data_IF_782349993613
#
_entry.id   IF_782349993613
#
_cell.length_a   1.000
_cell.length_b   1.000
_cell.length_c   1.000
_cell.angle_alpha   90.00
_cell.angle_beta   90.00
_cell.angle_gamma   90.00
#
_symmetry.space_group_name_H-M   'P 1'
#
loop_
_entity.id
_entity.type
_entity.pdbx_description
1 polymer ?
#
# COMPACT_ATOMS: atom_id res chain seq x y z
N UNK A 1 28.94 -18.64 18.52
CA UNK A 1 28.15 -17.65 17.83
C UNK A 1 28.84 -16.42 18.18
N UNK A 2 29.48 -15.89 17.37
CA UNK A 2 30.23 -14.27 17.15
C UNK A 2 29.13 -13.27 17.11
N UNK A 3 28.63 -12.56 17.83
CA UNK A 3 27.87 -11.21 17.81
C UNK A 3 28.13 -10.35 16.71
N UNK A 4 27.46 -10.65 15.51
CA UNK A 4 27.77 -9.33 14.49
C UNK A 4 28.23 -8.10 14.84
N UNK A 5 29.18 -7.52 14.77
CA UNK A 5 30.02 -5.79 15.32
C UNK A 5 29.10 -5.06 13.93
N UNK A 6 28.15 -4.68 14.51
CA UNK A 6 28.09 -3.44 13.26
C UNK A 6 28.90 -2.65 13.05
N UNK A 7 29.21 -2.44 11.91
CA UNK A 7 30.37 -1.55 11.40
C UNK A 7 30.24 0.25 11.98
N UNK A 8 31.67 -0.03 12.32
CA UNK A 8 32.08 1.34 12.94
C UNK A 8 31.25 2.41 12.76
N UNK A 9 31.60 2.68 11.39
CA UNK A 9 30.91 3.87 10.62
C UNK A 9 29.00 4.26 10.67
N UNK A 10 28.51 2.77 10.70
CA UNK A 10 27.09 2.69 11.51
C UNK A 10 26.50 3.48 12.88
N UNK A 11 27.73 2.94 13.34
CA UNK A 11 27.68 3.41 14.65
C UNK A 11 27.66 4.97 14.74
N UNK A 12 28.86 5.42 14.31
CA UNK A 12 28.94 6.79 14.47
C UNK A 12 27.84 7.83 13.61
N UNK A 13 27.16 7.07 12.42
CA UNK A 13 26.43 8.08 11.47
C UNK A 13 25.43 7.79 12.39
N UNK A 14 24.57 7.02 13.73
CA UNK A 14 23.35 6.53 13.78
C UNK A 14 23.69 7.45 15.22
N UNK A 15 25.18 7.44 16.02
CA UNK A 15 25.54 8.31 17.24
C UNK A 15 25.51 10.17 16.76
N UNK A 16 25.69 10.03 15.98
CA UNK A 16 25.92 11.69 15.46
C UNK A 16 24.97 12.13 14.68
N UNK A 17 23.58 11.34 14.21
CA UNK A 17 22.85 12.04 13.89
C UNK A 17 21.79 12.19 15.41
N UNK A 18 21.79 10.95 16.10
CA UNK A 18 21.08 10.87 17.54
C UNK A 18 21.41 12.54 18.13
N UNK A 19 23.01 12.43 18.38
CA UNK A 19 23.48 13.47 19.24
C UNK A 19 22.79 15.10 18.68
N UNK A 20 22.60 15.32 17.45
CA UNK A 20 22.32 16.55 16.61
C UNK A 20 21.21 16.57 16.97
N UNK A 21 20.20 15.54 16.56
CA UNK A 21 18.59 16.03 16.66
C UNK A 21 18.42 15.73 17.66
N UNK A 22 18.55 15.23 18.80
CA UNK A 22 17.80 14.82 20.13
C UNK A 22 17.57 16.17 20.96
N UNK A 23 18.77 16.85 20.91
CA UNK A 23 18.88 18.03 21.83
C UNK A 23 17.69 19.35 20.53
N UNK A 24 17.56 19.51 19.69
CA UNK A 24 16.65 20.34 18.67
C UNK A 24 14.85 19.48 19.04
N UNK A 25 15.03 18.21 19.58
CA UNK A 25 13.66 17.75 19.85
C UNK A 25 13.09 17.84 20.97
N UNK A 26 14.24 17.69 21.95
CA UNK A 26 14.20 18.18 23.60
C UNK A 26 13.77 19.60 23.65
N UNK A 27 14.20 20.31 23.00
CA UNK A 27 14.20 22.00 23.01
C UNK A 27 12.62 22.17 22.91
N UNK A 28 12.14 21.55 21.41
CA UNK A 28 10.49 21.75 20.83
C UNK A 28 9.67 20.96 22.07
N UNK A 29 10.23 20.16 22.88
CA UNK A 29 9.51 18.61 23.78
C UNK A 29 9.31 19.85 25.05
N UNK A 30 10.32 20.40 25.55
CA UNK A 30 10.27 20.90 27.21
C UNK A 30 10.50 22.52 26.82
N UNK A 31 10.62 22.98 25.59
CA UNK A 31 11.04 24.60 26.20
C UNK A 31 11.07 25.08 24.41
N UNK A 32 9.43 24.75 23.82
CA UNK A 32 9.28 25.67 22.44
C UNK A 32 9.13 27.25 22.77
N UNK A 33 9.21 27.71 23.82
CA UNK A 33 8.83 28.90 23.77
C UNK A 33 10.04 29.49 23.42
N UNK A 34 11.45 29.26 23.71
CA UNK A 34 12.62 29.45 22.76
C UNK A 34 12.46 29.35 22.01
N UNK A 35 12.36 28.48 21.15
CA UNK A 35 12.26 28.45 19.70
C UNK A 35 11.35 29.19 18.95
N UNK A 36 10.32 29.52 19.69
CA UNK A 36 9.21 30.37 18.65
C UNK A 36 9.51 31.78 19.39
N UNK A 37 10.00 32.31 20.07
CA UNK A 37 10.84 33.66 20.64
C UNK A 37 11.52 33.85 19.60
N UNK A 38 12.81 33.03 19.59
CA UNK A 38 13.72 33.42 18.64
C UNK A 38 12.98 33.52 17.15
N UNK A 39 12.46 32.54 16.62
CA UNK A 39 11.91 32.51 15.10
C UNK A 39 11.11 34.21 15.30
N UNK A 40 10.12 34.49 16.28
CA UNK A 40 9.14 35.69 16.19
C UNK A 40 10.25 37.03 15.98
N UNK A 41 11.08 36.85 16.80
CA UNK A 41 11.66 38.10 16.87
C UNK A 41 12.88 38.08 15.41
N UNK A 42 12.82 36.97 14.48
CA UNK A 42 13.55 37.21 13.36
C UNK A 42 11.98 37.84 12.17
N UNK A 43 11.04 38.11 12.62
CA UNK A 43 10.15 38.64 11.75
C UNK A 43 9.19 37.70 10.81
N UNK A 44 9.48 36.44 11.16
CA UNK A 44 9.07 35.06 10.24
C UNK A 44 7.58 35.13 10.47
N UNK A 45 7.14 34.81 11.31
CA UNK A 45 5.32 34.66 11.76
C UNK A 45 5.18 35.45 13.45
N UNK A 46 3.75 35.56 13.49
CA UNK A 46 3.50 35.97 14.88
C UNK A 46 3.75 34.40 16.16
N UNK A 47 3.72 34.74 17.45
CA UNK A 47 3.88 33.62 18.48
C UNK A 47 2.96 32.48 18.31
N UNK A 48 1.76 33.04 17.66
CA UNK A 48 0.73 32.30 18.04
C UNK A 48 0.80 31.27 16.77
N UNK A 49 0.51 31.49 15.84
CA UNK A 49 0.78 30.50 14.53
C UNK A 49 2.48 29.89 14.46
N UNK A 50 3.45 30.50 15.11
CA UNK A 50 4.58 29.40 15.24
C UNK A 50 4.02 28.48 16.58
N UNK A 51 3.58 28.93 17.70
CA UNK A 51 3.00 27.70 18.62
C UNK A 51 2.44 26.42 17.81
N UNK A 52 1.35 27.09 17.14
CA UNK A 52 0.84 26.12 16.85
C UNK A 52 1.82 24.83 15.71
N UNK A 53 2.19 25.75 14.68
CA UNK A 53 3.18 24.94 13.98
C UNK A 53 4.57 23.93 14.49
N UNK A 54 4.86 24.89 15.77
CA UNK A 54 6.03 23.96 16.54
C UNK A 54 5.12 22.46 17.55
N UNK A 55 4.04 22.96 18.24
CA UNK A 55 3.48 21.69 18.98
C UNK A 55 3.55 20.58 17.33
N UNK A 56 2.50 21.22 16.50
CA UNK A 56 2.32 20.39 15.29
C UNK A 56 3.74 19.46 14.81
N UNK A 57 4.91 20.05 14.58
CA UNK A 57 6.11 19.28 14.26
C UNK A 57 6.91 19.09 15.41
N UNK A 58 6.50 19.26 16.65
CA UNK A 58 6.88 18.18 18.12
C UNK A 58 6.24 16.93 18.17
N UNK A 59 4.22 16.43 18.01
CA UNK A 59 4.08 15.55 17.51
C UNK A 59 4.69 14.59 16.80
N UNK A 60 5.03 15.48 15.82
CA UNK A 60 4.89 14.97 13.93
C UNK A 60 6.81 14.02 13.86
N UNK A 61 7.38 14.64 14.81
CA UNK A 61 8.85 14.43 15.19
C UNK A 61 8.51 13.32 16.08
N UNK A 62 7.80 13.28 17.29
CA UNK A 62 7.84 12.82 18.20
C UNK A 62 6.89 11.21 17.58
N UNK A 63 6.46 11.23 16.78
CA UNK A 63 5.84 10.27 16.12
C UNK A 63 6.66 9.21 15.43
N UNK A 64 7.15 10.25 14.25
CA UNK A 64 8.43 9.68 13.19
C UNK A 64 9.50 8.81 13.99
N UNK A 65 9.93 9.76 15.43
CA UNK A 65 10.84 8.71 16.47
C UNK A 65 10.13 7.43 16.84
N UNK A 66 9.01 7.63 17.26
CA UNK A 66 8.23 6.26 17.88
C UNK A 66 8.22 5.40 16.63
N UNK A 67 7.74 6.00 15.56
CA UNK A 67 7.69 4.85 14.56
C UNK A 67 9.13 4.03 13.87
N UNK A 68 10.34 5.02 13.59
CA UNK A 68 11.59 4.52 13.13
C UNK A 68 12.48 4.04 14.56
N UNK A 69 11.96 4.45 15.44
CA UNK A 69 12.25 3.75 16.83
C UNK A 69 12.09 2.44 17.17
N UNK A 70 10.98 2.22 17.35
CA UNK A 70 10.02 0.84 16.71
C UNK A 70 10.53 -0.03 15.89
N UNK A 71 10.82 0.42 14.65
CA UNK A 71 11.31 -0.40 13.68
C UNK A 71 12.71 -0.78 14.06
N UNK A 72 13.72 0.45 14.63
CA UNK A 72 14.94 -0.14 15.18
C UNK A 72 15.16 -0.87 16.40
N UNK A 73 14.01 -0.49 17.61
CA UNK A 73 13.46 -1.47 18.25
C UNK A 73 13.78 -2.88 17.80
N UNK A 74 12.57 -3.28 17.07
CA UNK A 74 11.96 -4.24 16.31
C UNK A 74 13.41 -4.96 15.50
N UNK A 75 14.21 -4.72 15.01
CA UNK A 75 15.35 -4.86 14.25
C UNK A 75 16.19 -5.14 15.02
N UNK A 76 16.62 -4.56 16.55
CA UNK A 76 17.51 -4.76 17.44
C UNK A 76 16.94 -5.93 18.05
N UNK A 77 15.62 -6.34 18.71
CA UNK A 77 14.80 -7.42 19.29
C UNK A 77 15.32 -8.59 18.15
N UNK A 78 14.57 -8.60 17.55
CA UNK A 78 15.06 -9.52 16.15
C UNK A 78 16.62 -10.08 16.13
N UNK A 79 18.08 -9.33 16.63
CA UNK A 79 19.36 -9.31 15.69
C UNK A 79 19.74 -10.02 17.48
N UNK A 80 18.88 -9.92 18.88
CA UNK A 80 19.09 -9.79 20.13
C UNK A 80 18.31 -11.15 20.19
N UNK A 81 17.19 -11.64 19.82
CA UNK A 81 16.60 -13.00 19.84
C UNK A 81 17.29 -14.11 18.69
N UNK A 82 16.43 -13.45 17.61
CA UNK A 82 17.23 -14.45 16.64
C UNK A 82 18.54 -14.52 15.49
N UNK A 83 19.17 -13.80 16.01
CA UNK A 83 20.35 -13.88 16.12
C UNK A 83 21.04 -12.96 14.29
N UNK A 84 19.42 -12.56 13.97
CA UNK A 84 19.49 -12.04 12.42
C UNK A 84 18.65 -10.35 12.99
N UNK A 85 19.04 -9.76 11.47
CA UNK A 85 18.41 -8.68 11.55
C UNK A 85 16.68 -8.49 10.79
N UNK A 86 16.03 -8.15 11.24
CA UNK A 86 14.49 -8.02 10.91
C UNK A 86 14.44 -7.40 9.77
N UNK A 87 15.68 -6.13 9.10
CA UNK A 87 15.47 -5.57 8.16
C UNK A 87 16.26 -5.84 6.85
N UNK A 88 17.04 -6.99 7.52
CA UNK A 88 17.90 -7.79 6.35
C UNK A 88 17.18 -8.44 5.82
N UNK A 89 16.08 -9.20 6.82
CA UNK A 89 15.62 -10.94 6.61
C UNK A 89 14.31 -10.07 5.74
N UNK A 90 14.08 -8.96 5.73
CA UNK A 90 12.81 -8.55 4.88
C UNK A 90 13.19 -7.87 3.64
N UNK A 91 14.19 -6.81 3.61
CA UNK A 91 15.04 -6.13 2.30
C UNK A 91 16.21 -6.39 1.78
N UNK A 92 16.89 -7.75 2.31
CA UNK A 92 18.48 -8.21 1.66
C UNK A 92 18.53 -9.54 1.94
N UNK A 93 18.29 -9.96 2.76
CA UNK A 93 18.63 -11.86 2.49
C UNK A 93 17.52 -12.14 2.99
N UNK A 94 16.70 -12.70 2.56
CA UNK A 94 15.16 -13.14 2.70
C UNK A 94 15.07 -14.81 2.57
N UNK A 95 15.17 -15.30 3.36
CA UNK A 95 15.67 -17.12 3.26
C UNK A 95 14.86 -17.75 2.72
N UNK A 96 12.86 -16.59 2.56
CA UNK A 96 11.85 -17.26 2.16
C UNK A 96 11.77 -16.77 0.90
N UNK A 97 12.43 -16.71 -0.12
CA UNK A 97 12.43 -15.62 -1.15
C UNK A 97 10.38 -16.18 -1.76
N UNK A 98 10.30 -15.17 -2.38
CA UNK A 98 8.79 -15.64 -3.21
C UNK A 98 8.97 -13.98 -4.35
N UNK A 99 10.02 -13.42 -3.82
CA UNK A 99 10.12 -12.12 -5.06
C UNK A 99 11.64 -11.83 -4.96
N UNK A 100 11.51 -11.69 -6.47
CA UNK A 100 13.57 -11.69 -6.24
C UNK A 100 13.88 -10.51 -5.72
N UNK A 101 14.74 -10.35 -5.25
CA UNK A 101 16.04 -8.84 -4.74
C UNK A 101 15.60 -7.54 -5.07
N UNK A 102 15.59 -7.81 -6.41
CA UNK A 102 14.98 -6.70 -7.44
C UNK A 102 13.87 -5.86 -6.99
N UNK A 103 13.01 -6.77 -6.08
CA UNK A 103 11.63 -6.43 -5.63
C UNK A 103 11.66 -5.34 -4.21
N UNK A 104 12.42 -6.56 -3.59
CA UNK A 104 12.59 -5.86 -2.13
C UNK A 104 13.25 -4.45 -2.19
N UNK A 105 14.11 -4.31 -3.26
CA UNK A 105 14.56 -2.78 -3.45
C UNK A 105 14.03 -2.11 -3.58
N UNK A 106 12.91 -2.57 -4.43
CA UNK A 106 11.64 -1.55 -4.77
C UNK A 106 11.14 -1.00 -3.96
N UNK A 107 10.41 -2.49 -2.94
CA UNK A 107 9.68 -1.75 -1.67
C UNK A 107 10.37 -0.74 -0.67
N UNK A 108 11.78 -0.90 -0.32
CA UNK A 108 12.60 -0.18 0.44
C UNK A 108 12.64 1.00 -0.30
N UNK A 109 13.21 1.35 -1.14
CA UNK A 109 12.99 2.37 -1.96
C UNK A 109 11.10 3.70 -1.74
N UNK A 110 10.54 2.83 -2.21
CA UNK A 110 9.01 3.02 -1.94
C UNK A 110 8.62 3.54 -0.79
N UNK A 111 9.31 2.62 0.37
CA UNK A 111 9.30 3.41 1.98
C UNK A 111 10.33 4.47 2.48
N UNK A 112 11.44 4.00 1.89
CA UNK A 112 12.38 5.71 1.76
C UNK A 112 11.27 7.03 1.08
N UNK A 113 11.14 6.61 -0.09
CA UNK A 113 10.24 8.11 -0.91
C UNK A 113 9.10 8.53 0.17
N UNK A 114 7.81 7.03 0.55
CA UNK A 114 7.35 7.27 1.26
C UNK A 114 7.53 8.56 2.90
N UNK A 115 8.36 8.38 3.48
CA UNK A 115 9.07 9.08 4.67
C UNK A 115 9.67 9.98 4.16
N UNK A 116 10.16 10.39 2.78
CA UNK A 116 10.41 11.95 2.39
C UNK A 116 9.59 12.55 2.02
N UNK A 117 8.31 11.94 1.50
CA UNK A 117 7.24 12.60 1.05
C UNK A 117 6.82 12.75 2.35
N UNK A 118 6.37 12.12 3.60
CA UNK A 118 5.90 12.13 4.92
C UNK A 118 6.99 13.56 5.86
N UNK A 119 8.01 13.70 5.50
CA UNK A 119 9.06 14.67 5.71
C UNK A 119 8.78 16.57 5.25
N UNK A 120 8.63 15.97 4.12
CA UNK A 120 8.76 17.41 3.35
C UNK A 120 7.11 17.98 3.11
N UNK A 121 6.03 17.32 3.55
CA UNK A 121 4.82 17.80 4.05
C UNK A 121 4.72 18.16 5.24
N UNK A 122 5.76 17.98 6.17
CA UNK A 122 5.61 18.34 7.57
C UNK A 122 6.67 19.72 7.41
N UNK A 123 7.51 19.68 6.38
CA UNK A 123 8.74 20.63 6.77
C UNK A 123 7.93 21.78 5.53
N UNK A 124 7.97 22.07 4.58
CA UNK A 124 6.54 23.05 3.85
C UNK A 124 5.42 23.20 4.53
N UNK A 125 4.88 23.09 5.20
CA UNK A 125 3.23 23.04 5.67
C UNK A 125 2.14 22.61 4.51
N UNK A 126 0.93 23.12 4.94
CA UNK A 126 -0.25 22.64 4.39
C UNK A 126 -0.75 24.10 3.48
N UNK A 127 0.45 24.62 2.57
CA UNK A 127 0.16 25.87 1.98
C UNK A 127 -0.35 25.10 0.52
N UNK A 128 -1.35 25.39 0.26
CA UNK A 128 -2.47 25.10 -1.12
C UNK A 128 -1.46 25.58 -2.54
N UNK A 129 -0.30 26.62 -1.68
CA UNK A 129 0.94 27.03 -2.64
C UNK A 129 2.24 26.02 -2.99
N UNK A 130 1.91 25.22 -2.33
CA UNK A 130 2.67 24.08 -2.76
C UNK A 130 2.65 23.30 -3.49
N UNK A 131 3.77 23.90 -5.05
CA UNK A 131 3.87 23.05 -6.37
C UNK A 131 3.65 21.16 -6.66
N UNK A 132 3.86 21.01 -5.20
CA UNK A 132 3.77 19.32 -5.71
C UNK A 132 2.42 18.92 -5.26
N UNK A 133 1.52 19.71 -4.39
CA UNK A 133 0.28 18.91 -3.48
C UNK A 133 -0.36 19.91 -4.27
N UNK A 134 -0.45 20.86 -4.81
CA UNK A 134 -1.72 21.63 -5.68
C UNK A 134 -2.15 20.54 -7.19
N UNK A 135 -3.17 20.91 -7.26
CA UNK A 135 -4.11 20.46 -8.02
C UNK A 135 -3.59 20.42 -9.54
N UNK A 136 -3.68 19.29 -10.02
CA UNK A 136 -2.67 19.30 -11.17
C UNK A 136 -1.04 19.03 -11.65
N UNK A 137 -1.23 19.18 -10.23
CA UNK A 137 0.49 19.13 -9.39
C UNK A 137 1.01 17.51 -9.84
N UNK A 138 2.41 17.40 -9.51
CA UNK A 138 3.27 15.84 -9.93
C UNK A 138 2.62 15.21 -9.05
N UNK A 139 2.52 15.26 -7.60
CA UNK A 139 1.63 14.35 -6.79
C UNK A 139 1.03 13.46 -7.26
N UNK A 140 -0.57 14.29 -7.45
CA UNK A 140 -1.77 13.81 -8.00
C UNK A 140 -1.10 13.21 -9.72
N UNK A 141 -0.69 14.02 -10.16
CA UNK A 141 -0.31 12.98 -11.95
C UNK A 141 0.60 11.39 -11.14
N UNK A 142 1.12 11.48 -10.92
CA UNK A 142 1.48 10.35 -9.80
C UNK A 142 0.62 9.44 -9.23
N UNK A 143 -0.03 10.07 -8.25
CA UNK A 143 -0.91 8.67 -7.68
C UNK A 143 -2.14 9.03 -9.08
N UNK A 144 -2.50 9.05 -9.91
CA UNK A 144 -3.44 9.37 -11.20
C UNK A 144 -2.39 7.82 -11.81
N UNK A 145 -0.97 8.20 -12.38
CA UNK A 145 -0.62 7.80 -13.28
C UNK A 145 -0.06 5.70 -12.59
N UNK A 146 0.31 6.10 -11.13
CA UNK A 146 0.00 4.73 -10.55
C UNK A 146 -1.07 3.61 -10.57
N UNK A 147 -2.07 4.30 -10.15
CA UNK A 147 -3.47 3.84 -10.61
C UNK A 147 -3.43 3.24 -11.75
N UNK A 148 -3.67 4.36 -12.34
CA UNK A 148 -3.97 3.31 -14.03
C UNK A 148 -2.97 2.74 -14.49
N UNK A 149 -1.90 2.66 -14.02
CA UNK A 149 -0.72 1.46 -14.64
C UNK A 149 -1.11 0.43 -13.89
N UNK A 150 -1.16 0.40 -12.38
CA UNK A 150 -1.97 -1.08 -11.63
C UNK A 150 -3.42 -1.53 -12.33
N UNK A 151 -3.90 -0.65 -12.89
CA UNK A 151 -5.36 -1.31 -13.03
C UNK A 151 -4.64 -1.97 -14.39
N UNK A 152 -4.55 -1.04 -15.63
CA UNK A 152 -3.87 -2.11 -16.70
C UNK A 152 -3.31 -3.67 -16.53
N UNK A 153 -2.34 -3.23 -15.67
CA UNK A 153 -1.24 -4.18 -15.41
C UNK A 153 -2.08 -5.79 -14.85
N UNK A 154 -3.30 -5.31 -13.70
CA UNK A 154 -4.01 -5.93 -13.38
C UNK A 154 -5.11 -6.89 -14.27
N UNK A 155 -5.59 -5.81 -15.32
CA UNK A 155 -6.37 -6.48 -15.94
C UNK A 155 -5.63 -7.62 -17.54
N UNK A 156 -5.11 -6.96 -18.09
CA UNK A 156 -3.92 -7.42 -18.72
C UNK A 156 -3.22 -8.95 -18.13
N UNK A 157 -2.85 -9.00 -16.87
CA UNK A 157 -2.73 -10.13 -15.86
C UNK A 157 -3.46 -11.29 -15.82
N UNK A 158 -4.11 -11.05 -15.59
CA UNK A 158 -5.54 -11.64 -15.67
C UNK A 158 -6.09 -12.60 -16.95
N UNK A 159 -5.82 -11.37 -17.94
CA UNK A 159 -6.85 -11.75 -19.22
C UNK A 159 -5.58 -12.57 -20.03
N UNK A 160 -4.22 -12.63 -20.12
CA UNK A 160 -3.08 -13.07 -20.41
C UNK A 160 -2.96 -14.51 -19.88
N UNK A 161 -3.86 -14.71 -18.68
CA UNK A 161 -3.63 -16.00 -17.49
C UNK A 161 -4.72 -16.46 -18.37
N UNK A 162 -5.91 -16.33 -18.03
CA UNK A 162 -7.05 -16.64 -19.26
C UNK A 162 -6.86 -17.12 -20.25
N UNK A 163 -6.33 -16.38 -21.35
CA UNK A 163 -5.93 -16.53 -22.65
C UNK A 163 -5.02 -17.99 -22.87
N UNK A 164 -4.00 -17.98 -21.85
CA UNK A 164 -2.87 -19.04 -21.92
C UNK A 164 -3.62 -20.21 -20.74
N UNK A 165 -4.28 -20.53 -20.16
CA UNK A 165 -5.03 -21.67 -18.89
C UNK A 165 -6.15 -21.83 -19.37
N UNK A 166 -7.25 -21.42 -20.08
CA UNK A 166 -8.26 -21.28 -20.46
C UNK A 166 -9.29 -21.47 -18.93
N UNK A 167 -10.06 -22.37 -18.75
CA UNK A 167 -11.11 -22.87 -17.54
C UNK A 167 -10.14 -23.22 -16.07
N UNK A 168 -8.42 -23.71 -16.90
CA UNK A 168 -7.98 -23.87 -15.96
C UNK A 168 -6.96 -23.07 -15.05
N UNK A 169 -7.50 -21.48 -15.51
CA UNK A 169 -6.49 -20.82 -14.60
C UNK A 169 -6.65 -20.81 -12.96
N UNK A 170 -5.62 -20.09 -12.28
CA UNK A 170 -5.77 -20.52 -11.18
C UNK A 170 -6.50 -20.28 -9.80
N UNK A 171 -7.77 -19.46 -10.65
CA UNK A 171 -8.73 -18.87 -9.99
C UNK A 171 -9.99 -19.11 -10.37
N UNK A 172 -10.14 -19.68 -11.42
CA UNK A 172 -10.93 -19.90 -12.59
C UNK A 172 -12.03 -18.52 -13.15
N UNK A 173 -12.74 -18.77 -13.37
CA UNK A 173 -13.99 -17.69 -14.25
C UNK A 173 -14.02 -16.37 -12.93
N UNK A 174 -14.45 -16.87 -11.73
CA UNK A 174 -14.34 -15.49 -10.07
C UNK A 174 -12.97 -14.80 -10.01
N UNK A 175 -11.69 -15.61 -10.22
CA UNK A 175 -10.95 -14.85 -10.32
C UNK A 175 -10.37 -14.05 -11.32
N UNK A 176 -10.90 -14.10 -12.92
CA UNK A 176 -11.03 -13.44 -13.73
C UNK A 176 -11.84 -12.39 -13.18
N UNK A 177 -12.74 -12.54 -13.07
CA UNK A 177 -13.79 -11.18 -12.53
C UNK A 177 -13.42 -10.24 -11.98
N UNK A 178 -13.09 -10.85 -10.83
CA UNK A 178 -12.68 -10.02 -9.82
C UNK A 178 -10.96 -9.22 -9.77
N UNK A 179 -10.53 -10.60 -10.62
CA UNK A 179 -9.01 -9.48 -11.30
C UNK A 179 -9.70 -8.23 -12.29
N UNK A 180 -10.64 -8.61 -13.06
CA UNK A 180 -11.20 -7.20 -13.79
C UNK A 180 -12.07 -6.24 -13.57
N UNK A 181 -13.02 -6.47 -12.19
CA UNK A 181 -13.34 -5.70 -11.87
C UNK A 181 -12.34 -4.67 -10.98
N UNK A 182 -11.37 -5.15 -10.05
CA UNK A 182 -10.14 -4.52 -9.28
C UNK A 182 -10.09 -3.66 -10.31
N UNK A 183 -8.93 -4.07 -11.47
CA UNK A 183 -8.19 -3.31 -12.31
C UNK A 183 -8.70 -1.93 -13.15
N UNK A 184 -10.22 -2.47 -13.11
CA UNK A 184 -11.34 -1.38 -13.28
C UNK A 184 -11.87 -0.60 -12.20
N UNK A 185 -11.81 -0.66 -11.19
CA UNK A 185 -12.15 0.33 -10.28
C UNK A 185 -10.38 1.20 -10.05
N UNK A 186 -9.49 0.74 -9.95
CA UNK A 186 -8.05 1.36 -10.21
C UNK A 186 -7.85 2.04 -11.22
N UNK A 187 -8.36 2.02 -12.20
CA UNK A 187 -8.32 2.82 -13.40
C UNK A 187 -9.43 3.68 -13.24
N UNK A 188 -10.73 3.75 -12.51
CA UNK A 188 -11.43 4.65 -12.07
C UNK A 188 -11.12 5.42 -10.75
N UNK A 189 -10.43 5.15 -10.58
CA UNK A 189 -9.95 5.91 -8.94
C UNK A 189 -8.82 6.99 -9.55
N UNK A 190 -7.77 6.60 -10.53
CA UNK A 190 -7.01 6.94 -11.53
C UNK A 190 -7.86 8.09 -12.36
N UNK A 191 -8.89 8.13 -12.76
CA UNK A 191 -9.66 8.84 -13.42
C UNK A 191 -10.25 9.92 -12.30
N UNK A 192 -11.20 9.50 -11.32
CA UNK A 192 -11.37 10.62 -9.95
C UNK A 192 -10.16 11.70 -10.11
N UNK A 193 -8.81 11.40 -9.56
CA UNK A 193 -7.63 11.76 -9.15
C UNK A 193 -7.13 13.30 -10.24
N UNK A 194 -7.83 12.68 -11.63
CA UNK A 194 -7.25 14.13 -12.68
C UNK A 194 -8.55 14.06 -12.93
N UNK A 195 -9.87 14.43 -12.08
CA UNK A 195 -10.98 15.14 -12.16
C UNK A 195 -11.50 14.20 -13.57
N UNK A 196 -11.32 13.42 -13.86
CA UNK A 196 -11.32 12.75 -15.39
C UNK A 196 -11.17 13.48 -16.32
N UNK A 197 -10.01 14.17 -16.61
CA UNK A 197 -9.64 14.70 -17.17
C UNK A 197 -10.36 16.67 -17.78
N UNK A 198 -11.49 16.61 -16.83
CA UNK A 198 -12.13 17.61 -17.10
C UNK A 198 -11.12 19.03 -17.78
N UNK A 199 -9.97 19.33 -16.72
CA UNK A 199 -9.33 20.57 -16.57
C UNK A 199 -8.19 19.78 -18.42
N UNK A 200 -7.73 19.02 -18.57
CA UNK A 200 -7.24 18.33 -19.60
C UNK A 200 -7.48 18.78 -20.87
N UNK A 201 -9.13 18.56 -20.88
CA UNK A 201 -10.16 18.81 -22.04
C UNK A 201 -10.75 20.23 -21.88
N UNK A 202 -10.93 21.09 -20.96
CA UNK A 202 -11.08 22.46 -21.03
C UNK A 202 -12.89 22.04 -21.07
N UNK A 203 -13.36 20.74 -20.10
CA UNK A 203 -14.88 21.13 -19.88
C UNK A 203 -15.57 21.65 -18.50
N UNK A 204 -16.46 22.29 -18.79
CA UNK A 204 -16.95 23.12 -17.70
C UNK A 204 -17.35 22.61 -16.97
N UNK A 205 -17.70 23.26 -15.65
CA UNK A 205 -18.02 22.38 -14.80
C UNK A 205 -19.99 22.41 -14.62
N UNK A 206 -20.98 21.64 -15.01
CA UNK A 206 -22.06 22.09 -14.93
C UNK A 206 -22.84 23.01 -13.94
N UNK A 207 -23.53 24.02 -13.81
CA UNK A 207 -24.45 25.01 -13.11
C UNK A 207 -25.14 24.20 -12.01
N UNK A 208 -25.16 23.27 -12.54
CA UNK A 208 -25.96 22.34 -10.70
C UNK A 208 -24.65 21.91 -9.68
N UNK A 209 -23.95 21.71 -10.29
CA UNK A 209 -22.14 21.16 -9.70
C UNK A 209 -21.27 22.04 -9.22
N UNK A 210 -21.57 23.86 -9.73
CA UNK A 210 -21.10 24.85 -8.96
C UNK A 210 -21.41 25.16 -7.78
N UNK A 211 -22.72 25.24 -7.63
CA UNK A 211 -23.69 25.30 -6.03
C UNK A 211 -22.88 24.24 -4.96
N UNK A 212 -22.45 23.14 -5.30
CA UNK A 212 -22.13 22.10 -4.16
C UNK A 212 -20.24 21.82 -4.37
N UNK A 213 -19.77 22.53 -5.19
CA UNK A 213 -18.69 22.11 -5.53
C UNK A 213 -18.00 23.23 -5.11
N UNK A 214 -17.37 23.66 -4.72
CA UNK A 214 -16.21 24.88 -4.37
C UNK A 214 -15.06 24.89 -5.66
N UNK A 215 -14.43 23.79 -5.54
CA UNK A 215 -13.29 23.30 -6.31
C UNK A 215 -13.61 23.45 -7.93
N UNK A 216 -15.33 23.83 -8.12
CA UNK A 216 -15.75 23.71 -9.46
C UNK A 216 -15.05 22.54 -10.43
N UNK A 217 -15.35 21.00 -10.00
CA UNK A 217 -15.20 19.98 -10.67
C UNK A 217 -16.39 18.26 -10.51
N UNK A 218 -16.09 18.25 -11.60
CA UNK A 218 -17.05 16.83 -11.36
C UNK A 218 -17.06 15.54 -10.59
N UNK A 219 -16.04 15.47 -10.36
CA UNK A 219 -15.01 14.38 -9.76
C UNK A 219 -15.93 13.75 -8.45
N UNK A 220 -16.31 12.65 -8.23
CA UNK A 220 -17.05 12.56 -6.59
C UNK A 220 -16.24 11.69 -6.35
N UNK A 221 -14.90 12.20 -5.40
CA UNK A 221 -13.69 12.39 -4.53
C UNK A 221 -14.16 13.53 -4.01
N UNK A 222 -14.30 14.75 -5.03
CA UNK A 222 -13.67 16.12 -4.20
C UNK A 222 -15.58 16.56 -3.53
N UNK A 223 -16.85 16.33 -4.35
CA UNK A 223 -18.03 16.59 -4.11
C UNK A 223 -18.27 16.06 -2.18
N UNK A 224 -18.22 14.78 -2.23
CA UNK A 224 -17.64 13.62 -1.26
C UNK A 224 -16.68 13.33 -0.10
N UNK A 225 -15.39 14.10 -0.09
CA UNK A 225 -14.65 14.06 0.76
C UNK A 225 -14.89 14.01 1.90
N UNK A 226 -16.09 14.25 2.68
CA UNK A 226 -16.20 14.33 3.99
C UNK A 226 -16.41 12.92 4.43
N UNK A 227 -17.30 11.99 3.03
CA UNK A 227 -16.92 10.53 3.28
C UNK A 227 -16.25 9.51 2.74
N UNK A 228 -15.12 9.72 1.80
CA UNK A 228 -13.91 9.27 1.39
C UNK A 228 -13.10 8.95 2.51
N UNK A 229 -13.00 10.07 3.28
CA UNK A 229 -12.26 9.73 4.65
C UNK A 229 -12.42 8.14 5.52
N UNK A 230 -13.58 8.21 5.63
CA UNK A 230 -14.08 6.59 6.14
C UNK A 230 -13.86 5.55 5.25
N UNK A 231 -14.27 5.86 3.81
CA UNK A 231 -13.48 4.50 3.05
C UNK A 231 -12.12 4.25 2.92
N UNK A 232 -11.01 5.46 2.94
CA UNK A 232 -9.79 5.53 3.39
C UNK A 232 -9.45 4.82 4.14
N UNK A 233 -10.02 4.93 5.90
CA UNK A 233 -9.98 4.54 6.46
C UNK A 233 -9.98 3.01 6.60
N UNK A 234 -11.00 2.91 6.45
CA UNK A 234 -11.71 1.37 5.73
C UNK A 234 -10.85 0.42 5.09
N UNK A 235 -10.11 1.25 4.26
CA UNK A 235 -9.59 0.25 3.02
C UNK A 235 -7.79 0.43 4.09
N UNK A 236 -7.43 1.19 4.35
CA UNK A 236 -5.69 1.53 4.90
C UNK A 236 -6.18 -0.21 6.09
N UNK A 237 -6.83 0.04 7.08
CA UNK A 237 -7.14 -1.17 7.54
C UNK A 237 -7.03 -2.63 7.30
N UNK A 238 -7.58 -2.61 6.07
CA UNK A 238 -8.28 -4.25 5.39
C UNK A 238 -6.39 -4.32 4.73
N UNK A 239 -5.53 -3.28 4.25
CA UNK A 239 -4.48 -3.62 3.38
C UNK A 239 -3.56 -3.93 4.92
N UNK A 240 -3.16 -3.30 5.78
CA UNK A 240 -2.41 -3.58 7.07
C UNK A 240 -3.39 -4.70 7.43
N UNK A 241 -4.44 -5.03 7.36
CA UNK A 241 -4.24 -6.42 8.53
C UNK A 241 -4.28 -7.42 6.92
N UNK A 242 -4.01 -7.69 5.72
CA UNK A 242 -3.28 -8.08 5.03
C UNK A 242 -2.40 -8.36 5.29
N UNK A 243 -1.17 -6.92 4.95
CA UNK A 243 -0.05 -7.38 4.88
C UNK A 243 0.96 -7.99 6.78
N UNK A 244 0.36 -7.12 7.33
CA UNK A 244 0.56 -8.22 8.91
C UNK A 244 -0.10 -9.34 8.68
N UNK A 245 -0.79 -9.80 8.57
CA UNK A 245 -1.11 -11.60 8.09
C UNK A 245 -0.18 -12.20 7.37
N UNK A 246 0.74 -11.50 6.36
CA UNK A 246 1.43 -12.14 5.49
C UNK A 246 2.93 -12.51 6.30
N UNK A 247 3.28 -10.94 7.31
CA UNK A 247 4.21 -10.58 7.75
C UNK A 247 4.56 -12.10 8.99
N UNK A 248 3.28 -12.41 9.49
CA UNK A 248 2.96 -13.12 10.73
C UNK A 248 3.37 -14.83 9.68
N UNK A 249 2.49 -15.07 8.70
CA UNK A 249 2.67 -16.25 7.89
C UNK A 249 4.34 -16.66 7.57
N UNK A 250 5.01 -15.63 7.23
CA UNK A 250 6.58 -15.20 6.98
C UNK A 250 7.07 -15.42 8.62
N UNK A 251 7.32 -14.96 9.28
CA UNK A 251 7.53 -15.31 10.49
C UNK A 251 7.45 -16.63 11.06
N UNK A 252 6.27 -17.50 10.80
CA UNK A 252 5.80 -18.88 11.24
C UNK A 252 6.21 -20.10 10.66
N UNK A 253 7.20 -19.24 8.83
CA UNK A 253 7.30 -20.52 8.02
C UNK A 253 6.77 -20.93 7.57
N UNK A 254 5.18 -20.68 7.77
CA UNK A 254 4.54 -21.60 7.20
C UNK A 254 4.14 -21.81 6.01
N UNK A 255 3.46 -22.67 5.32
CA UNK A 255 2.74 -22.92 3.74
C UNK A 255 1.41 -22.69 3.77
N UNK A 256 1.25 -21.64 2.84
CA UNK A 256 -0.38 -21.28 2.63
C UNK A 256 0.08 -20.75 1.17
N UNK A 257 -1.38 -21.00 0.46
CA UNK A 257 -1.66 -20.56 -1.11
C UNK A 257 -2.07 -18.73 -0.61
N UNK A 258 -2.91 -18.77 0.77
CA UNK A 258 -2.58 -17.03 0.23
C UNK A 258 -1.86 -16.42 0.48
N UNK A 259 -0.77 -16.66 0.82
CA UNK A 259 0.58 -15.61 0.77
C UNK A 259 0.92 -15.31 -0.80
N UNK A 260 0.54 -15.80 -1.98
CA UNK A 260 0.87 -15.68 -3.40
C UNK A 260 -0.12 -14.49 -3.44
N UNK A 261 -1.05 -14.15 -2.89
CA UNK A 261 -2.55 -13.28 -3.10
C UNK A 261 -2.40 -12.14 -2.23
N UNK A 262 -1.58 -12.35 -0.73
CA UNK A 262 -1.93 -11.19 0.16
C UNK A 262 -0.77 -10.23 -0.22
N UNK A 263 -0.58 -9.11 -0.24
CA UNK A 263 0.31 -8.64 -0.38
C UNK A 263 1.78 -8.44 0.53
N UNK A 264 2.95 -8.86 0.25
CA UNK A 264 4.06 -8.93 1.06
C UNK A 264 4.28 -8.49 2.32
N UNK A 265 5.35 -9.25 2.98
CA UNK A 265 5.19 -8.41 4.04
C UNK A 265 6.59 -7.03 4.30
N UNK A 266 7.04 -6.57 3.12
CA UNK A 266 8.08 -5.99 2.97
C UNK A 266 7.04 -4.74 2.65
N UNK A 267 6.05 -4.68 2.21
CA UNK A 267 4.98 -3.99 2.17
C UNK A 267 4.54 -3.16 3.81
N UNK A 268 4.46 -3.80 4.47
CA UNK A 268 4.02 -3.68 6.11
C UNK A 268 4.49 -2.00 6.24
N UNK A 269 5.54 -1.95 5.89
CA UNK A 269 5.69 -0.11 6.22
C UNK A 269 4.61 0.90 5.92
N UNK A 270 4.81 1.12 4.37
CA UNK A 270 4.04 1.63 3.76
C UNK A 270 2.39 1.52 4.17
N UNK A 271 1.86 0.30 4.28
CA UNK A 271 0.60 -0.17 4.73
C UNK A 271 0.62 0.61 6.26
N UNK A 272 1.20 0.30 7.19
CA UNK A 272 1.28 1.23 8.10
C UNK A 272 1.66 2.87 8.20
N UNK A 273 1.87 3.44 7.38
CA UNK A 273 1.73 4.40 7.10
C UNK A 273 0.29 5.18 6.22
N UNK A 274 -0.29 4.34 5.44
CA UNK A 274 -1.65 4.84 4.87
C UNK A 274 -2.28 4.69 6.23
N UNK A 275 -2.44 3.65 6.96
CA UNK A 275 -3.05 3.46 8.21
C UNK A 275 -2.90 4.78 9.05
N UNK A 276 -2.28 4.90 9.80
CA UNK A 276 -1.26 5.81 10.27
C UNK A 276 -2.54 7.39 9.77
N UNK A 277 -2.10 8.03 8.41
CA UNK A 277 -2.50 9.22 7.88
C UNK A 277 -4.28 9.01 7.59
N UNK A 278 -4.38 7.85 7.57
CA UNK A 278 -6.25 7.47 7.60
C UNK A 278 -7.16 7.95 8.88
N UNK A 279 -5.89 7.88 9.98
CA UNK A 279 -6.53 8.36 11.68
C UNK A 279 -6.32 9.97 11.43
N UNK A 280 -5.68 10.55 10.96
CA UNK A 280 -5.41 11.95 10.80
C UNK A 280 -6.11 12.92 10.13
N UNK A 281 -7.29 12.49 10.35
CA UNK A 281 -8.58 12.98 8.92
C UNK A 281 -7.81 14.45 8.29
N UNK A 282 -7.22 14.95 8.70
CA UNK A 282 -6.08 16.45 7.88
C UNK A 282 -4.98 15.96 7.14
N UNK A 283 -4.79 14.31 6.54
CA UNK A 283 -3.75 14.42 5.97
C UNK A 283 -4.26 13.95 4.51
N UNK A 284 -5.76 13.75 3.76
CA UNK A 284 -5.81 12.80 2.98
C UNK A 284 -5.15 13.02 1.74
N UNK A 285 -3.82 13.73 1.57
CA UNK A 285 -3.25 13.86 -0.20
C UNK A 285 -2.11 13.61 0.24
N UNK A 286 -2.07 13.15 1.81
CA UNK A 286 -0.55 11.75 1.66
C UNK A 286 -1.29 10.59 1.57
N UNK A 287 -2.33 10.36 1.83
CA UNK A 287 -2.90 8.72 1.77
C UNK A 287 -2.55 8.35 0.52
N UNK A 288 -3.37 8.88 -0.67
CA UNK A 288 -2.97 8.72 -2.43
C UNK A 288 -1.78 8.52 -2.62
N UNK A 289 -1.17 9.19 -2.47
CA UNK A 289 0.56 8.99 -3.54
C UNK A 289 0.95 7.68 -2.72
N UNK A 290 0.93 7.41 -1.18
CA UNK A 290 1.86 6.13 -0.23
C UNK A 290 0.95 5.13 -0.81
N UNK A 291 -0.31 5.28 -0.81
CA UNK A 291 -1.65 3.87 -1.37
C UNK A 291 -0.94 3.66 -2.66
N UNK A 292 -1.09 4.88 -3.66
CA UNK A 292 -0.85 4.47 -5.33
C UNK A 292 0.38 3.89 -5.35
N UNK A 293 1.32 3.58 -4.86
CA UNK A 293 2.79 3.08 -4.27
C UNK A 293 3.01 2.10 -3.78
N UNK A 294 1.99 1.59 -2.75
CA UNK A 294 1.40 0.25 -2.44
C UNK A 294 0.52 -0.59 -3.40
N UNK A 295 0.06 -0.22 -4.06
CA UNK A 295 -1.00 -0.39 -4.79
C UNK A 295 -0.11 -0.92 -6.14
N UNK A 296 0.04 -0.21 -6.19
CA UNK A 296 1.51 0.00 -7.88
C UNK A 296 2.66 -1.58 -7.13
N UNK A 297 3.30 -1.79 -6.44
CA UNK A 297 3.59 -2.92 -6.06
C UNK A 297 3.35 -4.33 -5.78
N UNK A 298 1.86 -4.14 -4.82
CA UNK A 298 0.87 -5.08 -4.69
C UNK A 298 0.99 -5.67 -5.95
N UNK A 299 0.07 -4.57 -7.25
CA UNK A 299 -0.17 -4.84 -8.35
C UNK A 299 0.97 -5.97 -9.44
N UNK A 300 1.89 -5.34 -9.40
CA UNK A 300 3.15 -6.04 -9.73
C UNK A 300 3.36 -7.75 -9.51
N UNK A 301 3.57 -7.45 -7.27
CA UNK A 301 3.50 -8.91 -7.01
C UNK A 301 2.46 -9.71 -7.47
N UNK A 302 1.46 -9.22 -7.94
CA UNK A 302 0.05 -10.37 -8.09
C UNK A 302 0.59 -10.56 -9.78
N UNK A 303 0.47 -9.68 -10.56
CA UNK A 303 1.16 -9.72 -12.06
C UNK A 303 2.32 -11.17 -12.26
N UNK A 304 3.06 -11.03 -11.19
CA UNK A 304 4.00 -12.41 -11.28
C UNK A 304 3.47 -13.50 -11.53
N UNK A 305 2.62 -13.73 -9.97
CA UNK A 305 1.53 -14.95 -9.39
C UNK A 305 1.29 -15.14 -10.81
N UNK A 306 0.59 -14.64 -11.52
CA UNK A 306 -0.31 -15.11 -12.96
C UNK A 306 0.20 -15.11 -13.62
N UNK A 307 1.52 -15.14 -14.07
CA UNK A 307 2.56 -14.93 -14.87
C UNK A 307 3.26 -16.42 -14.98
N UNK A 308 3.46 -16.55 -13.50
CA UNK A 308 4.04 -17.69 -13.03
C UNK A 308 3.16 -19.30 -13.63
N UNK A 309 3.91 -20.37 -14.04
CA UNK A 309 3.79 -21.77 -14.27
C UNK A 309 2.82 -21.77 -13.03
N UNK A 310 1.80 -22.82 -13.86
CA UNK A 310 0.84 -23.42 -13.11
C UNK A 310 1.76 -24.49 -11.87
N UNK A 311 1.73 -25.11 -10.80
CA UNK A 311 2.18 -26.48 -10.34
C UNK A 311 1.84 -27.33 -10.69
N UNK A 312 2.14 -28.38 -11.46
CA UNK A 312 2.04 -29.50 -11.56
C UNK A 312 0.66 -30.34 -10.90
N UNK A 313 0.40 -30.55 -9.65
CA UNK A 313 -0.54 -30.72 -8.73
C UNK A 313 -2.00 -29.95 -9.07
N UNK A 314 -1.75 -28.23 -9.57
CA UNK A 314 -3.37 -27.92 -10.19
C UNK A 314 -3.70 -28.51 -11.65
N UNK A 315 -2.44 -29.25 -12.39
CA UNK A 315 -2.73 -29.85 -13.67
C UNK A 315 -3.93 -31.16 -13.43
N UNK A 316 -2.92 -32.07 -12.64
CA UNK A 316 -3.78 -32.79 -12.14
C UNK A 316 -5.38 -33.59 -11.36
N UNK A 317 -5.77 -32.23 -10.70
CA UNK A 317 -6.87 -32.34 -10.26
C UNK A 317 -8.00 -32.16 -11.36
N UNK A 318 -7.77 -31.72 -12.58
CA UNK A 318 -8.66 -31.76 -13.98
C UNK A 318 -8.88 -32.88 -14.57
N UNK A 319 -7.88 -33.83 -14.33
CA UNK A 319 -8.18 -34.90 -15.16
C UNK A 319 -9.10 -35.94 -14.54
N UNK A 320 -9.92 -35.72 -12.82
CA UNK A 320 -10.51 -36.48 -12.52
C UNK A 320 -11.80 -36.07 -11.91
N UNK A 321 -12.69 -35.29 -12.99
CA UNK A 321 -13.60 -34.81 -13.10
C UNK A 321 -14.38 -35.42 -14.58
N UNK A 322 -14.99 -36.66 -14.07
CA UNK A 322 -16.00 -37.09 -15.12
C UNK A 322 -16.77 -36.00 -15.43
N UNK A 323 -16.54 -36.45 -17.16
CA UNK A 323 -17.58 -35.32 -18.22
C UNK A 323 -18.99 -36.26 -17.77
N UNK A 324 -19.32 -35.36 -17.27
CA UNK A 324 -21.25 -36.45 -16.63
C UNK A 324 -22.04 -35.66 -18.20
N UNK A 325 -21.89 -35.85 -18.93
CA UNK A 325 -22.62 -36.19 -19.97
C UNK A 325 -22.23 -36.80 -21.53
N UNK A 326 -23.04 -38.50 -20.60
CA UNK A 326 -23.52 -39.53 -21.78
C UNK A 326 -24.35 -40.64 -20.75
N UNK A 327 -25.76 -40.30 -20.50
CA UNK A 327 -26.44 -41.28 -20.20
C UNK A 327 -27.59 -41.33 -20.84
N UNK A 328 -27.30 -42.18 -22.20
CA UNK A 328 -28.55 -42.38 -23.01
C UNK A 328 -29.86 -42.94 -22.83
N UNK A 329 -30.92 -43.13 -23.11
CA UNK A 329 -32.42 -43.65 -22.34
C UNK A 329 -32.32 -44.57 -21.78
N UNK A 330 -32.66 -44.94 -20.72
CA UNK A 330 -33.08 -46.26 -19.82
C UNK A 330 -34.45 -46.76 -20.75
N UNK A 331 -33.89 -48.07 -21.51
CA UNK A 331 -35.26 -48.59 -22.09
C UNK A 331 -35.60 -49.47 -21.11
N UNK A 332 -37.02 -49.45 -21.00
CA UNK A 332 -37.71 -50.42 -19.92
C UNK A 332 -37.98 -51.50 -20.45
N UNK A 333 -37.32 -52.69 -19.61
CA UNK A 333 -37.96 -53.97 -19.53
C UNK A 333 -38.78 -54.40 -18.51
N UNK A 334 -39.78 -54.73 -18.81
CA UNK A 334 -40.68 -55.88 -17.59
C UNK A 334 -39.93 -57.21 -17.90
N UNK A 335 -40.16 -57.79 -16.91
CA UNK A 335 -39.83 -59.07 -16.27
C UNK A 335 -40.84 -59.57 -15.33
N UNK A 336 -41.93 -59.53 -15.60
CA UNK A 336 -42.84 -60.81 -14.85
C UNK A 336 -42.96 -62.44 -15.16
N UNK A 337 -43.07 -62.72 -13.59
CA UNK A 337 -42.96 -64.36 -13.95
C UNK A 337 -41.33 -65.29 -14.07
N UNK A 338 -41.31 -66.37 -13.58
CA UNK A 338 -41.82 -67.54 -12.62
C UNK A 338 -40.27 -68.22 -12.22
N UNK A 339 -41.04 -68.49 -10.65
CA UNK A 339 -40.14 -69.12 -9.52
C UNK A 339 -41.00 -70.74 -9.79
N UNK A 340 -40.32 -71.67 -9.89
CA UNK A 340 -40.64 -72.93 -9.32
C UNK A 340 -39.86 -74.10 -10.39
N UNK A 341 -38.85 -74.90 -9.30
CA UNK A 341 -38.09 -75.69 -10.20
C UNK A 341 -36.52 -75.83 -9.21
#
# INVERSE_FOLDING_TARGET
MSNPKIPTTTKVLFVGLTAVCLPVVLLIAFRPDILISAISGLGVADEETLYEKVNQLFVDILLAYVVSGFMIVADWLCRVRMGKSLINALFINNPNERLPKKFQYYALAATVIGCVIILDFFLMGRDQENWLYVEDGPMESFTALSFAVAGILLIGSVVLEYRKNGQRMRFGRNGLILGVMGGIVLFLVAMEEISWGQRIFGIETPELLEEVNTQQEFNLHNIFTDYFKYAYFIVAIALFGATWKSFLLWLNNARSALKDILPDATLLILAAQILYFSFHLMFNELIEPIAAMFILLFTWQLCRFFRAPMPASSMVAAETEPSSIDAGPTESVDVASDAIG
#
